data_IF_270195209901
#
_entry.id   IF_270195209901
#
_cell.length_a   1.000
_cell.length_b   1.000
_cell.length_c   1.000
_cell.angle_alpha   90.00
_cell.angle_beta   90.00
_cell.angle_gamma   90.00
#
_symmetry.space_group_name_H-M   'P 1'
#
loop_
_entity.id
_entity.type
_entity.pdbx_description
1 polymer ?
#
# COMPACT_ATOMS: atom_id res chain seq x y z
N UNK A 1 -4.22 12.82 -17.55
CA UNK A 1 -3.12 12.07 -17.00
C UNK A 1 -2.27 12.15 -18.27
N UNK A 2 -0.81 12.08 -18.13
CA UNK A 2 -0.15 12.62 -18.99
C UNK A 2 1.38 11.86 -17.93
N UNK A 3 2.37 12.30 -19.06
CA UNK A 3 3.86 11.32 -18.41
C UNK A 3 4.52 12.15 -17.24
N UNK A 4 4.19 12.81 -16.70
CA UNK A 4 4.71 13.65 -15.87
C UNK A 4 3.76 13.63 -14.56
N UNK A 5 2.83 12.49 -14.19
CA UNK A 5 1.71 12.10 -13.26
C UNK A 5 1.46 11.16 -13.49
N UNK A 6 2.35 10.09 -14.36
CA UNK A 6 2.28 8.88 -14.35
C UNK A 6 4.12 8.06 -13.82
N UNK A 7 3.47 6.95 -12.95
CA UNK A 7 4.66 5.99 -12.79
C UNK A 7 5.62 5.53 -13.64
N UNK A 8 6.84 5.90 -13.67
CA UNK A 8 7.90 5.31 -15.07
C UNK A 8 8.05 3.71 -14.61
N UNK A 9 7.82 2.68 -15.55
CA UNK A 9 8.25 1.27 -15.64
C UNK A 9 9.82 1.33 -15.05
N UNK A 10 10.48 0.83 -14.40
CA UNK A 10 12.08 0.15 -13.70
C UNK A 10 12.26 -1.03 -13.39
N UNK A 11 13.32 -1.01 -13.58
CA UNK A 11 13.54 -2.16 -13.07
C UNK A 11 13.78 -1.80 -11.11
N UNK A 12 12.92 -3.39 -10.36
CA UNK A 12 13.48 -3.57 -8.87
C UNK A 12 13.40 -4.66 -8.66
N UNK A 13 14.05 -5.38 -7.36
CA UNK A 13 14.05 -6.57 -6.95
C UNK A 13 13.74 -6.03 -5.53
N UNK A 14 13.16 -7.07 -4.57
CA UNK A 14 12.67 -6.61 -3.18
C UNK A 14 12.39 -8.34 -2.71
N UNK A 15 13.17 -8.20 -1.16
CA UNK A 15 13.23 -9.60 -0.75
C UNK A 15 12.59 -9.21 1.04
N UNK A 16 11.54 -10.25 0.87
CA UNK A 16 10.41 -9.84 2.25
C UNK A 16 10.94 -11.51 2.57
N UNK A 17 11.73 -11.42 4.42
CA UNK A 17 11.63 -12.44 5.09
C UNK A 17 10.17 -12.80 6.02
N UNK A 18 9.60 -14.10 5.54
CA UNK A 18 8.25 -14.35 6.15
C UNK A 18 8.19 -15.24 6.97
N UNK A 19 8.44 -15.21 8.28
CA UNK A 19 7.94 -16.45 9.01
C UNK A 19 6.99 -16.51 10.07
N UNK A 20 6.58 -17.70 11.00
CA UNK A 20 5.55 -17.41 12.40
C UNK A 20 6.33 -16.84 12.79
N UNK A 21 5.80 -15.85 13.86
CA UNK A 21 6.04 -15.07 14.78
C UNK A 21 6.77 -15.49 16.05
N UNK A 22 6.21 -16.95 16.37
CA UNK A 22 7.38 -17.09 17.78
C UNK A 22 8.37 -17.74 16.76
N UNK A 23 8.79 -18.42 15.71
CA UNK A 23 9.72 -18.42 15.34
C UNK A 23 10.85 -17.00 14.97
N UNK A 24 10.32 -16.29 14.85
CA UNK A 24 11.00 -14.66 14.77
C UNK A 24 11.67 -14.20 16.23
N UNK A 25 11.13 -14.78 17.05
CA UNK A 25 12.13 -14.20 18.62
C UNK A 25 12.53 -15.39 18.78
N UNK A 26 12.92 -16.61 18.48
CA UNK A 26 13.44 -17.81 18.74
C UNK A 26 15.19 -17.33 17.98
N UNK A 27 15.19 -16.87 16.88
CA UNK A 27 15.72 -16.39 15.70
C UNK A 27 16.61 -15.05 16.21
N UNK A 28 15.83 -14.37 17.65
CA UNK A 28 16.52 -12.74 17.53
C UNK A 28 16.01 -11.75 17.24
N UNK A 29 14.74 -12.75 16.43
CA UNK A 29 14.27 -10.66 15.56
C UNK A 29 13.46 -9.97 16.80
N UNK A 30 13.23 -8.96 16.98
CA UNK A 30 13.29 -7.74 18.26
C UNK A 30 12.05 -7.18 17.42
N UNK A 31 12.21 -7.07 16.16
CA UNK A 31 11.19 -5.77 15.13
C UNK A 31 10.67 -6.94 13.86
N UNK A 32 9.38 -6.56 13.55
CA UNK A 32 8.71 -6.78 12.42
C UNK A 32 7.35 -6.61 12.45
N UNK A 33 6.49 -6.52 10.88
CA UNK A 33 5.63 -6.35 10.76
C UNK A 33 4.88 -7.56 11.03
N UNK A 34 3.58 -7.76 11.79
CA UNK A 34 2.30 -8.87 11.94
C UNK A 34 1.31 -8.62 10.91
N UNK A 35 1.51 -9.56 9.83
CA UNK A 35 0.43 -9.64 8.78
C UNK A 35 -1.02 -10.23 9.53
N UNK A 36 -2.07 -8.90 9.31
CA UNK A 36 -3.82 -9.15 10.14
C UNK A 36 -4.06 -9.76 9.12
N UNK A 37 -4.33 -9.81 7.87
CA UNK A 37 -5.57 -9.28 7.08
C UNK A 37 -5.17 -9.01 5.97
N UNK A 38 -5.91 -9.68 4.94
CA UNK A 38 -6.00 -8.99 3.49
C UNK A 38 -7.35 -9.56 2.77
N UNK A 39 -7.28 -9.02 1.66
CA UNK A 39 -8.70 -8.59 0.91
C UNK A 39 -8.59 -8.44 -1.03
N UNK A 40 -8.95 -9.00 -1.73
CA UNK A 40 -9.12 -8.78 -3.17
C UNK A 40 -10.37 -8.32 -3.55
N UNK A 41 -10.66 -7.41 -4.37
CA UNK A 41 -11.73 -6.68 -4.64
C UNK A 41 -11.72 -6.80 -5.86
N UNK A 42 -12.86 -6.81 -7.38
CA UNK A 42 -13.02 -6.53 -8.29
C UNK A 42 -13.60 -4.98 -8.14
N UNK A 43 -13.47 -4.20 -9.40
CA UNK A 43 -14.08 -3.28 -9.49
C UNK A 43 -14.55 -2.95 -11.10
N UNK A 44 -15.08 -2.16 -11.53
CA UNK A 44 -15.47 -1.70 -12.87
C UNK A 44 -14.09 -1.56 -13.77
N UNK A 45 -13.98 -1.92 -14.91
CA UNK A 45 -12.89 -2.29 -15.94
C UNK A 45 -12.69 -0.92 -16.17
N UNK A 46 -13.54 0.04 -16.23
CA UNK A 46 -13.48 1.75 -16.94
C UNK A 46 -12.83 2.21 -15.66
N UNK A 47 -12.81 2.10 -14.58
CA UNK A 47 -11.97 2.84 -13.29
C UNK A 47 -11.44 1.91 -12.63
N UNK A 48 -10.41 1.57 -13.08
CA UNK A 48 -9.69 0.35 -12.22
C UNK A 48 -8.51 1.11 -11.31
N UNK A 49 -8.78 2.85 -11.70
CA UNK A 49 -7.86 2.82 -10.43
C UNK A 49 -8.46 3.21 -9.41
N UNK A 50 -9.67 3.28 -8.42
CA UNK A 50 -10.41 3.14 -7.38
C UNK A 50 -10.59 1.85 -6.59
N UNK A 51 -9.42 1.04 -7.44
CA UNK A 51 -9.69 -0.69 -6.05
C UNK A 51 -9.50 -0.74 -4.94
N UNK A 52 -8.78 0.54 -4.53
CA UNK A 52 -8.15 0.36 -3.32
C UNK A 52 -9.01 0.83 -2.60
N UNK A 53 -9.90 1.73 -2.99
CA UNK A 53 -11.28 2.29 -2.06
C UNK A 53 -12.05 1.15 -1.55
N UNK A 54 -12.80 0.15 -2.40
CA UNK A 54 -13.37 -0.57 -1.73
C UNK A 54 -12.53 -1.96 -0.73
N UNK A 55 -11.05 -1.94 -0.86
CA UNK A 55 -10.27 -2.84 -0.79
C UNK A 55 -10.27 -2.48 0.78
N UNK A 56 -9.55 -1.13 0.51
CA UNK A 56 -9.12 -0.60 2.33
C UNK A 56 -10.72 -0.59 3.26
N UNK A 57 -12.09 -0.55 2.60
CA UNK A 57 -13.16 -0.18 3.33
C UNK A 57 -13.70 -1.29 3.63
N UNK A 58 -13.31 -2.15 3.07
CA UNK A 58 -13.65 -3.82 3.67
C UNK A 58 -12.68 -4.38 4.45
N UNK A 59 -11.44 -4.44 4.59
CA UNK A 59 -10.86 -4.47 5.77
C UNK A 59 -10.60 -3.91 7.04
N UNK A 60 -10.99 -2.65 7.03
CA UNK A 60 -11.29 -1.80 7.84
C UNK A 60 -12.53 -2.28 8.66
N UNK A 61 -13.35 -2.58 7.85
CA UNK A 61 -15.20 -3.27 7.92
C UNK A 61 -14.74 -4.46 9.04
N UNK A 62 -13.87 -5.09 8.15
CA UNK A 62 -13.85 -6.40 8.77
C UNK A 62 -13.05 -6.63 10.19
N UNK A 63 -12.76 -5.85 10.26
CA UNK A 63 -11.24 -5.52 11.37
C UNK A 63 -11.54 -4.59 12.44
N UNK A 64 -13.49 -4.07 12.54
CA UNK A 64 -13.78 -3.24 13.06
C UNK A 64 -12.95 -1.96 13.38
N UNK A 65 -12.67 -1.22 12.38
CA UNK A 65 -11.44 -0.32 12.12
C UNK A 65 -12.04 1.04 11.30
N UNK A 66 -11.23 1.79 12.05
CA UNK A 66 -11.67 3.12 11.21
C UNK A 66 -10.34 3.66 10.25
N UNK A 67 -10.69 4.95 9.57
CA UNK A 67 -9.60 5.23 8.76
C UNK A 67 -7.86 5.98 9.88
N UNK A 68 -9.30 6.70 10.88
CA UNK A 68 -8.69 7.29 11.86
C UNK A 68 -7.33 6.40 12.95
N UNK A 69 -7.73 5.19 13.24
CA UNK A 69 -7.07 4.09 13.47
C UNK A 69 -6.02 3.74 12.96
N UNK A 70 -5.32 4.43 11.62
CA UNK A 70 -4.04 4.17 11.08
C UNK A 70 -3.36 4.71 10.76
N UNK A 71 -2.21 4.35 10.85
CA UNK A 71 -1.18 5.16 11.17
C UNK A 71 -0.67 6.01 9.68
N UNK A 72 -0.25 4.67 8.92
CA UNK A 72 0.01 5.15 7.86
C UNK A 72 -0.37 3.88 6.72
N UNK A 73 -0.71 4.83 5.65
CA UNK A 73 -1.11 4.26 4.56
C UNK A 73 -0.47 4.23 3.36
N UNK A 74 -0.53 2.95 2.83
CA UNK A 74 0.54 2.97 1.18
C UNK A 74 0.04 2.57 0.44
N UNK A 75 -0.36 3.20 -0.73
CA UNK A 75 -0.89 3.44 -2.24
C UNK A 75 0.02 2.92 -3.15
N UNK A 76 0.05 2.40 -4.26
CA UNK A 76 0.88 2.63 -5.45
C UNK A 76 0.26 3.62 -6.03
N UNK A 77 1.25 4.29 -6.46
CA UNK A 77 0.77 5.80 -7.57
C UNK A 77 0.97 5.27 -8.74
N UNK A 78 -0.25 4.75 -8.86
CA UNK A 78 0.29 4.31 -10.60
C UNK A 78 -0.36 5.99 -11.57
N UNK A 79 -0.71 6.92 -11.44
CA UNK A 79 -0.97 8.18 -11.49
C UNK A 79 -1.97 9.12 -10.31
N UNK A 80 -1.33 10.47 -10.06
CA UNK A 80 -1.48 11.76 -9.19
C UNK A 80 -2.40 11.33 -8.95
N UNK A 81 -3.87 11.55 -10.42
CA UNK A 81 -5.21 11.77 -10.20
C UNK A 81 -6.18 10.48 -9.38
N UNK A 82 -5.36 8.93 -9.85
CA UNK A 82 -6.01 7.75 -9.08
C UNK A 82 -6.14 7.89 -7.47
N UNK A 83 -4.34 8.25 -6.84
CA UNK A 83 -3.85 8.77 -5.82
C UNK A 83 -4.99 9.76 -4.82
N UNK A 84 -5.25 10.44 -5.54
CA UNK A 84 -6.20 12.06 -4.91
C UNK A 84 -7.35 11.40 -4.82
N UNK A 85 -8.06 10.55 -6.10
CA UNK A 85 -9.43 10.36 -5.71
C UNK A 85 -9.51 9.29 -4.91
N UNK A 86 -8.61 8.05 -4.78
CA UNK A 86 -8.56 7.53 -3.30
C UNK A 86 -8.39 7.82 -1.84
N UNK A 87 -7.39 9.15 -2.21
CA UNK A 87 -7.77 9.75 -0.67
C UNK A 87 -8.64 10.63 -0.45
N UNK A 88 -9.61 10.68 -1.71
CA UNK A 88 -10.61 12.03 -1.21
C UNK A 88 -11.95 10.89 -0.78
N UNK A 89 -11.72 9.94 -1.35
CA UNK A 89 -13.16 9.14 -1.45
C UNK A 89 -12.74 8.41 -0.06
N UNK A 90 -12.30 8.01 0.58
CA UNK A 90 -11.81 7.34 2.23
C UNK A 90 -11.15 8.36 3.09
N UNK A 91 -11.32 9.85 2.69
CA UNK A 91 -11.14 10.49 3.71
C UNK A 91 -9.92 10.28 4.20
N UNK A 92 -8.35 10.05 4.02
CA UNK A 92 -7.12 10.19 3.97
C UNK A 92 -6.42 11.15 4.42
N UNK A 93 -5.78 11.23 5.72
CA UNK A 93 -5.01 12.67 5.49
C UNK A 93 -3.86 12.70 5.07
N UNK A 94 -3.24 13.78 4.22
CA UNK A 94 -1.93 13.72 4.05
C UNK A 94 -0.85 12.98 4.84
N UNK A 95 -0.80 14.00 6.09
CA UNK A 95 0.07 12.59 7.13
C UNK A 95 0.15 11.46 7.01
N UNK A 96 -0.90 10.70 6.58
CA UNK A 96 -0.70 9.03 6.67
C UNK A 96 -0.68 8.24 5.24
N UNK A 97 -0.57 8.91 4.09
CA UNK A 97 -0.90 8.75 2.47
C UNK A 97 0.42 8.75 2.27
N UNK A 98 1.47 7.71 1.77
CA UNK A 98 2.43 7.81 1.06
C UNK A 98 3.91 8.55 1.73
N UNK A 99 3.57 8.65 3.15
CA UNK A 99 4.96 9.29 3.82
C UNK A 99 6.10 9.33 3.49
N UNK A 100 6.90 8.18 2.67
CA UNK A 100 8.03 8.37 2.52
C UNK A 100 7.88 8.34 0.96
N UNK A 101 6.69 9.08 0.29
CA UNK A 101 7.02 8.77 -1.39
C UNK A 101 6.62 8.16 -1.81
N UNK A 102 6.73 7.93 -3.00
CA UNK A 102 5.97 6.57 -3.74
C UNK A 102 6.20 6.48 -5.08
N UNK A 103 6.11 6.02 -6.14
CA UNK A 103 5.99 5.39 -7.28
C UNK A 103 5.60 6.28 -8.84
N UNK A 104 5.58 7.44 -8.15
CA UNK A 104 5.87 8.63 -8.71
C UNK A 104 7.08 8.93 -9.11
N UNK A 105 7.62 9.16 -7.55
CA UNK A 105 9.06 9.85 -7.69
C UNK A 105 10.08 8.74 -8.11
N UNK A 106 9.65 6.90 -7.21
CA UNK A 106 10.80 6.57 -7.09
C UNK A 106 10.64 4.59 -8.48
N UNK A 107 9.47 4.86 -9.15
CA UNK A 107 9.47 4.66 -10.12
C UNK A 107 8.49 2.95 -10.10
N UNK A 108 8.01 2.36 -10.81
CA UNK A 108 6.81 1.17 -10.87
C UNK A 108 7.72 -0.34 -11.45
N UNK A 109 8.39 -0.84 -10.40
CA UNK A 109 8.67 -2.23 -10.88
C UNK A 109 8.00 -3.06 -10.56
N UNK A 110 6.99 -3.27 -11.36
CA UNK A 110 5.61 -4.38 -11.31
C UNK A 110 5.63 -5.45 -10.03
N UNK A 111 6.19 -6.36 -10.22
CA UNK A 111 6.49 -7.63 -9.66
C UNK A 111 7.15 -7.19 -8.14
N UNK A 112 7.53 -6.09 -8.12
CA UNK A 112 8.30 -5.89 -7.42
C UNK A 112 7.77 -5.01 -5.95
N UNK A 113 6.58 -4.05 -6.55
CA UNK A 113 5.86 -2.64 -6.15
C UNK A 113 5.34 -3.62 -4.92
N UNK A 114 4.54 -4.28 -4.82
CA UNK A 114 3.58 -5.07 -3.32
C UNK A 114 4.60 -4.84 -2.69
N UNK A 115 5.63 -5.95 -2.28
CA UNK A 115 7.02 -5.95 -1.45
C UNK A 115 7.26 -4.34 -1.26
N UNK A 116 7.51 -3.26 -2.31
CA UNK A 116 8.00 -2.36 -1.84
C UNK A 116 7.04 -1.40 -0.92
N UNK A 117 5.48 -1.71 -1.12
CA UNK A 117 5.02 -1.04 -0.05
C UNK A 117 5.12 -1.56 1.22
N UNK A 118 5.13 -2.93 1.42
CA UNK A 118 5.45 -3.48 2.38
C UNK A 118 6.59 -3.16 3.39
N UNK A 119 7.43 -3.28 2.62
CA UNK A 119 9.32 -2.55 3.47
C UNK A 119 8.84 -1.26 3.36
N UNK A 120 8.37 0.13 2.79
CA UNK A 120 8.21 1.31 3.76
C UNK A 120 7.56 1.31 4.93
N UNK A 121 6.39 0.88 5.01
CA UNK A 121 6.04 0.26 6.44
C UNK A 121 6.62 -0.08 7.59
N UNK A 122 8.02 -0.71 7.03
CA UNK A 122 8.74 -0.80 8.10
C UNK A 122 9.54 -0.31 8.98
N UNK A 123 9.86 0.78 7.87
CA UNK A 123 10.35 1.72 8.29
C UNK A 123 9.92 3.33 8.55
#
# INVERSE_FOLDING_TARGET
VTAANSCMKNDGAVLLLIMEKDMAYELGFEHGLLFKDGVTVGVDSNFPGIGPVPAISNLLKRNQLTIENIEVIEINEAFSAQVVACQQALNISNTQLNIWGGALASGHPYGASGAQLVTRLFY
#
